data_IF_396676600114
#
_entry.id   IF_396676600114
#
_cell.length_a   1.000
_cell.length_b   1.000
_cell.length_c   1.000
_cell.angle_alpha   90.00
_cell.angle_beta   90.00
_cell.angle_gamma   90.00
#
_symmetry.space_group_name_H-M   'P 1'
#
loop_
_entity.id
_entity.type
_entity.pdbx_description
1 polymer ?
#
# COMPACT_ATOMS: atom_id res chain seq x y z
N UNK A 1 -6.21 -29.83 0.24
CA UNK A 1 -5.84 -30.03 -0.81
C UNK A 1 -5.73 -28.67 -1.68
N UNK A 2 -5.59 -27.81 -1.91
CA UNK A 2 -5.23 -26.88 -2.81
C UNK A 2 -4.49 -27.36 -3.57
N UNK A 3 -5.43 -27.64 -4.46
CA UNK A 3 -4.91 -27.94 -5.96
C UNK A 3 -5.59 -27.34 -6.86
N UNK A 4 -6.20 -25.95 -6.97
CA UNK A 4 -6.00 -24.50 -7.36
C UNK A 4 -5.96 -23.70 -6.98
N UNK A 5 -4.60 -23.13 -6.79
CA UNK A 5 -4.17 -21.30 -6.44
C UNK A 5 -4.81 -20.78 -7.36
N UNK A 6 -5.80 -20.66 -7.16
CA UNK A 6 -6.29 -19.15 -7.41
C UNK A 6 -5.57 -17.58 -7.45
N UNK A 7 -5.99 -16.70 -8.28
CA UNK A 7 -4.93 -15.46 -7.81
C UNK A 7 -5.47 -14.95 -6.45
N UNK A 8 -6.56 -15.78 -6.10
CA UNK A 8 -7.14 -15.30 -4.51
C UNK A 8 -6.87 -16.26 -3.69
N UNK A 9 -5.92 -15.94 -2.88
CA UNK A 9 -5.42 -16.99 -2.09
C UNK A 9 -4.75 -16.32 -0.63
N UNK A 10 -4.80 -16.79 0.13
CA UNK A 10 -4.53 -16.31 1.64
C UNK A 10 -4.00 -17.22 2.65
N UNK A 11 -2.79 -16.87 3.47
CA UNK A 11 -2.09 -17.16 4.30
C UNK A 11 -2.25 -16.45 5.80
N UNK A 12 -2.94 -16.41 6.70
CA UNK A 12 -3.42 -15.37 7.31
C UNK A 12 -2.16 -15.64 8.84
N UNK A 13 -1.97 -17.06 8.60
CA UNK A 13 -0.74 -17.64 9.58
C UNK A 13 0.25 -16.80 9.18
N UNK A 14 1.03 -16.65 7.94
CA UNK A 14 2.02 -16.02 7.77
C UNK A 14 1.53 -14.60 7.46
N UNK A 15 0.82 -14.02 8.24
CA UNK A 15 0.24 -12.40 7.99
C UNK A 15 0.15 -12.58 6.13
N UNK A 16 -0.24 -13.34 5.53
CA UNK A 16 -0.75 -12.96 4.18
C UNK A 16 -2.00 -13.19 4.08
N UNK A 17 -2.25 -11.60 3.70
CA UNK A 17 -4.39 -11.61 3.23
C UNK A 17 -4.31 -11.84 1.97
N UNK A 18 -3.73 -11.66 1.23
CA UNK A 18 -3.88 -11.96 -0.13
C UNK A 18 -5.04 -11.11 -0.78
N UNK A 19 -4.49 -11.09 -2.11
CA UNK A 19 -5.33 -10.02 -2.67
C UNK A 19 -6.97 -9.81 -3.27
N UNK A 20 -7.63 -8.89 -3.49
CA UNK A 20 -8.78 -8.99 -3.94
C UNK A 20 -9.05 -8.09 -5.15
N UNK A 21 -10.14 -8.12 -5.92
CA UNK A 21 -10.18 -7.42 -7.44
C UNK A 21 -10.93 -6.33 -6.98
N UNK A 22 -11.35 -5.85 -5.86
CA UNK A 22 -11.75 -4.50 -5.63
C UNK A 22 -9.97 -3.05 -5.23
N UNK A 23 -9.82 -2.66 -6.37
CA UNK A 23 -8.75 -1.94 -6.26
C UNK A 23 -8.46 -0.87 -5.11
N UNK A 24 -7.76 -0.54 -4.10
CA UNK A 24 -7.53 0.02 -3.03
C UNK A 24 -8.09 -0.48 -1.77
N UNK A 25 -8.73 -1.39 -1.95
CA UNK A 25 -9.71 -1.66 -0.78
C UNK A 25 -9.00 -2.53 0.69
N UNK A 26 -8.04 -3.54 0.01
CA UNK A 26 -6.73 -3.65 1.01
C UNK A 26 -6.09 -2.54 1.83
N UNK A 27 -6.33 -1.59 1.67
CA UNK A 27 -5.81 -0.64 2.54
C UNK A 27 -6.59 -0.30 3.60
N UNK A 28 -8.14 -0.14 3.81
CA UNK A 28 -8.73 0.01 4.88
C UNK A 28 -8.70 -1.75 5.20
N UNK A 29 -8.39 -2.42 4.99
CA UNK A 29 -8.48 -3.79 5.66
C UNK A 29 -7.40 -3.91 6.10
N UNK A 30 -6.11 -3.53 5.81
CA UNK A 30 -5.22 -3.32 6.60
C UNK A 30 -4.92 -2.32 7.72
N UNK A 31 -5.94 -1.31 7.26
CA UNK A 31 -5.97 -0.33 8.38
C UNK A 31 -6.83 -1.42 9.92
N UNK A 32 -7.82 -2.32 9.42
CA UNK A 32 -8.33 -2.63 10.39
C UNK A 32 -7.70 -3.93 11.44
N UNK A 33 -7.06 -4.45 10.46
CA UNK A 33 -5.51 -5.10 10.87
C UNK A 33 -5.08 -4.81 12.00
N UNK A 34 -3.93 -3.71 11.47
CA UNK A 34 -3.20 -2.65 12.24
C UNK A 34 -4.37 -2.33 13.60
N UNK A 35 -5.39 -2.15 13.49
CA UNK A 35 -5.79 -1.33 14.81
C UNK A 35 -6.55 -2.55 15.76
N UNK A 36 -6.38 -3.80 15.20
CA UNK A 36 -7.18 -4.86 16.39
C UNK A 36 -5.42 -5.25 16.87
N UNK A 37 -4.48 -5.15 16.33
CA UNK A 37 -2.93 -5.46 16.72
C UNK A 37 -2.81 -4.63 17.53
N UNK A 38 -3.19 -3.15 17.39
CA UNK A 38 -2.64 -1.99 18.08
C UNK A 38 -3.49 -2.34 19.84
N UNK A 39 -5.15 -3.00 19.60
CA UNK A 39 -5.63 -3.35 20.29
C UNK A 39 -5.30 -4.23 21.54
N UNK A 40 -4.39 -5.27 20.95
CA UNK A 40 -4.17 -6.24 20.98
C UNK A 40 -2.54 -6.03 21.78
N UNK A 41 -2.18 -4.77 21.87
CA UNK A 41 -0.86 -3.99 21.90
C UNK A 41 0.35 -5.37 21.46
N UNK A 42 0.41 -5.32 20.30
CA UNK A 42 1.44 -6.62 19.19
C UNK A 42 2.25 -5.38 18.37
N UNK A 43 3.04 -5.38 18.06
CA UNK A 43 4.33 -4.80 17.40
C UNK A 43 3.95 -4.88 15.96
N UNK A 44 3.12 -5.02 14.74
CA UNK A 44 3.18 -4.96 13.47
C UNK A 44 3.22 -3.83 12.64
N UNK A 45 3.77 -4.10 11.82
CA UNK A 45 3.70 -2.99 10.73
C UNK A 45 2.64 -4.13 8.97
N UNK A 46 2.30 -3.62 8.43
CA UNK A 46 1.06 -4.15 7.38
C UNK A 46 1.96 -3.32 6.11
N UNK A 47 1.87 -4.12 5.00
CA UNK A 47 2.37 -3.63 3.88
C UNK A 47 1.59 -3.75 3.21
N UNK A 48 0.81 -2.61 1.81
CA UNK A 48 0.18 -3.13 1.05
C UNK A 48 0.68 -2.60 -0.47
N UNK A 49 -0.13 -3.30 -1.10
CA UNK A 49 0.78 -3.19 -2.36
C UNK A 49 -0.31 -2.84 -2.94
N UNK A 50 -0.15 -1.73 -4.08
CA UNK A 50 -1.13 -1.06 -5.62
C UNK A 50 -0.59 -0.58 -6.71
N UNK A 51 -1.05 -0.58 -7.84
CA UNK A 51 -0.68 -0.01 -8.81
C UNK A 51 -1.15 1.54 -8.82
N UNK A 52 -0.33 2.48 -9.88
CA UNK A 52 -0.38 3.17 -10.10
C UNK A 52 -1.90 4.15 -10.22
N UNK A 53 -2.80 3.23 -11.17
CA UNK A 53 -3.89 3.53 -10.90
C UNK A 53 -4.66 3.40 -9.75
N UNK A 54 -4.43 2.56 -8.69
CA UNK A 54 -5.30 2.63 -7.56
C UNK A 54 -5.03 4.07 -6.65
N UNK A 55 -4.42 4.72 -6.78
CA UNK A 55 -3.95 6.17 -6.24
C UNK A 55 -5.19 6.68 -6.36
N UNK A 56 -6.17 6.47 -7.74
CA UNK A 56 -7.22 7.58 -7.92
C UNK A 56 -8.81 7.04 -7.14
N UNK A 57 -8.92 6.27 -6.73
CA UNK A 57 -9.92 5.53 -5.91
C UNK A 57 -9.70 5.90 -4.88
N UNK A 58 -11.49 6.57 -4.42
CA UNK A 58 -11.90 6.37 -3.03
C UNK A 58 -11.45 5.63 -1.49
N UNK A 59 -11.31 4.24 -1.98
CA UNK A 59 -10.57 3.67 -0.74
C UNK A 59 -9.31 4.01 -0.72
N UNK A 60 -8.68 4.32 -1.56
CA UNK A 60 -7.59 4.62 -1.78
C UNK A 60 -6.97 6.01 -0.62
N UNK A 61 -7.99 7.13 -0.97
CA UNK A 61 -7.50 8.34 -0.29
C UNK A 61 -8.18 8.38 1.15
N UNK A 62 -9.24 7.58 1.62
CA UNK A 62 -9.89 7.36 2.54
C UNK A 62 -8.93 6.63 3.99
N UNK A 63 -8.39 5.28 2.96
CA UNK A 63 -7.69 4.74 3.84
C UNK A 63 -6.01 4.66 4.08
N UNK A 64 -5.72 5.85 3.29
CA UNK A 64 -4.55 6.46 3.46
C UNK A 64 -4.94 7.36 4.55
N UNK A 65 -5.45 8.38 4.57
CA UNK A 65 -5.85 9.18 5.06
C UNK A 65 -6.34 8.97 6.59
N UNK A 66 -6.75 7.78 6.42
CA UNK A 66 -7.44 6.93 8.32
C UNK A 66 -6.35 6.42 8.84
N UNK A 67 -4.65 5.68 7.88
CA UNK A 67 -4.06 5.25 8.62
C UNK A 67 -3.10 6.32 9.38
N UNK A 68 -3.08 7.63 8.38
CA UNK A 68 -2.36 8.96 8.88
C UNK A 68 -2.74 9.60 9.98
N UNK A 69 -4.17 9.68 10.54
CA UNK A 69 -4.51 10.12 10.92
C UNK A 69 -4.98 9.60 12.25
N UNK A 70 -4.88 7.70 12.20
CA UNK A 70 -4.87 7.02 13.43
C UNK A 70 -2.96 6.87 13.84
N UNK A 71 -2.23 6.86 12.94
CA UNK A 71 -0.81 6.77 13.00
C UNK A 71 -0.39 5.35 13.40
N UNK A 72 -1.15 4.80 12.03
CA UNK A 72 -1.10 3.20 11.67
C UNK A 72 0.23 2.92 10.85
N UNK A 73 0.97 1.88 11.80
CA UNK A 73 2.37 1.75 10.78
C UNK A 73 2.10 0.54 9.58
N UNK A 74 1.28 1.59 8.75
CA UNK A 74 0.96 1.04 7.61
C UNK A 74 2.01 1.74 6.77
N UNK A 75 2.24 0.66 5.54
CA UNK A 75 3.33 1.17 4.22
C UNK A 75 2.64 0.84 3.04
N UNK A 76 2.35 1.70 2.44
CA UNK A 76 1.81 1.61 0.68
C UNK A 76 2.72 1.81 0.18
N UNK A 77 2.72 0.46 -0.85
CA UNK A 77 3.74 0.60 -2.36
C UNK A 77 3.02 0.94 -3.32
N UNK A 78 2.94 1.79 -3.91
CA UNK A 78 2.70 2.27 -5.17
C UNK A 78 3.81 1.71 -6.48
N UNK A 79 2.99 0.94 -7.04
CA UNK A 79 3.86 0.12 -8.19
C UNK A 79 3.42 1.10 -9.61
N UNK A 80 4.47 2.05 -9.94
CA UNK A 80 4.22 2.66 -10.91
C UNK A 80 4.95 2.64 -12.42
N UNK A 81 4.16 1.81 -13.18
CA UNK A 81 4.22 1.27 -14.43
C UNK A 81 4.10 2.36 -16.05
N UNK A 82 3.42 3.13 -15.10
CA UNK A 82 3.39 4.29 -16.05
C UNK A 82 1.61 4.01 -16.39
N UNK A 83 1.13 3.16 -16.34
CA UNK A 83 -0.20 3.07 -16.88
C UNK A 83 -1.19 2.22 -15.81
N UNK A 84 -2.33 2.61 -15.92
CA UNK A 84 -3.46 2.12 -15.14
C UNK A 84 -4.49 1.10 -16.45
N UNK A 85 -4.05 0.09 -16.63
CA UNK A 85 -4.13 -0.75 -17.26
C UNK A 85 -4.30 0.04 -19.23
N UNK A 86 -5.00 1.02 -19.44
CA UNK A 86 -4.80 1.28 -21.32
C UNK A 86 -4.37 3.21 -20.61
N UNK A 87 -5.10 3.63 -19.49
CA UNK A 87 -4.60 4.49 -19.21
C UNK A 87 -3.12 5.17 -18.54
N UNK A 88 -2.54 6.39 -19.57
CA UNK A 88 -1.44 6.77 -18.53
C UNK A 88 -1.43 7.58 -17.75
N UNK A 89 -0.48 7.66 -16.82
CA UNK A 89 -0.33 8.30 -15.48
C UNK A 89 -0.57 9.76 -15.85
N UNK A 90 -0.15 10.57 -16.43
CA UNK A 90 -0.60 11.76 -16.96
C UNK A 90 -2.05 12.29 -16.89
N UNK A 91 -2.81 10.94 -17.12
CA UNK A 91 -4.13 11.18 -17.34
C UNK A 91 -5.35 11.08 -16.03
N UNK A 92 -4.54 10.42 -15.15
CA UNK A 92 -5.32 9.96 -13.89
C UNK A 92 -4.42 10.99 -12.98
N UNK A 93 -3.77 11.68 -12.90
CA UNK A 93 -2.80 12.12 -11.97
C UNK A 93 -2.28 13.59 -12.17
N UNK A 94 -2.45 14.87 -11.67
CA UNK A 94 -1.40 15.68 -12.06
C UNK A 94 -0.41 16.05 -11.41
N UNK A 95 -0.50 15.35 -10.24
CA UNK A 95 0.89 15.84 -8.96
C UNK A 95 2.45 15.07 -9.84
N UNK A 96 3.33 15.70 -10.41
CA UNK A 96 4.42 15.61 -10.42
C UNK A 96 5.06 14.27 -10.89
N UNK A 97 5.12 13.59 -8.97
CA UNK A 97 5.25 12.52 -8.90
C UNK A 97 4.51 11.76 -7.99
N UNK A 98 3.90 10.06 -7.91
CA UNK A 98 2.95 9.51 -6.83
C UNK A 98 3.41 10.17 -5.53
N UNK A 99 4.77 10.24 -4.97
CA UNK A 99 5.19 10.68 -3.63
C UNK A 99 4.58 11.81 -3.19
N UNK A 100 4.49 12.86 -3.91
CA UNK A 100 3.62 14.09 -3.93
C UNK A 100 2.36 14.26 -3.41
N UNK A 101 1.95 13.08 -2.95
CA UNK A 101 0.33 12.52 -2.30
C UNK A 101 0.88 12.46 -1.23
N UNK A 102 1.69 12.10 -0.54
CA UNK A 102 2.31 11.88 0.79
C UNK A 102 2.37 13.21 1.42
N UNK A 103 2.42 14.20 0.68
CA UNK A 103 2.44 15.67 1.50
C UNK A 103 0.70 15.86 2.21
N UNK A 104 0.07 15.62 0.91
CA UNK A 104 -1.14 15.82 1.60
C UNK A 104 -2.03 15.26 2.55
N UNK A 105 -1.40 13.89 2.60
CA UNK A 105 -1.86 13.33 4.00
C UNK A 105 -1.05 13.46 5.08
N UNK A 106 -0.15 14.24 4.91
CA UNK A 106 1.00 14.76 6.15
C UNK A 106 1.65 13.64 6.78
N UNK A 107 2.23 12.33 5.81
CA UNK A 107 3.09 11.29 5.72
C UNK A 107 4.44 11.08 5.09
N UNK A 108 5.06 10.21 5.49
CA UNK A 108 6.54 10.12 4.79
C UNK A 108 6.36 9.51 3.51
N UNK A 109 6.76 10.15 2.33
CA UNK A 109 7.26 9.79 1.30
C UNK A 109 8.42 9.22 0.57
N UNK A 110 8.58 8.08 -0.20
CA UNK A 110 9.85 7.99 -0.26
C UNK A 110 9.25 7.41 -2.20
N UNK A 111 10.81 7.26 -2.27
CA UNK A 111 10.86 6.90 -4.19
C UNK A 111 11.80 6.38 -4.59
N UNK A 112 12.13 5.64 -5.15
CA UNK A 112 13.30 4.60 -5.62
C UNK A 112 13.06 3.80 -6.91
N UNK A 113 13.94 3.63 -7.30
CA UNK A 113 13.55 2.53 -8.71
C UNK A 113 13.50 1.37 -8.21
N UNK A 114 12.48 0.46 -8.99
CA UNK A 114 11.86 -0.65 -8.57
C UNK A 114 12.99 -1.74 -8.84
N UNK A 115 13.37 -1.38 -10.12
CA UNK A 115 14.56 -2.39 -10.75
C UNK A 115 15.77 -2.61 -10.20
N UNK A 116 16.08 -1.74 -9.13
CA UNK A 116 17.46 -1.40 -8.01
C UNK A 116 16.87 -2.37 -6.69
N UNK A 117 17.07 -3.69 -6.63
CA UNK A 117 16.73 -4.51 -5.55
C UNK A 117 17.08 -4.09 -3.84
N UNK A 118 18.68 -3.43 -4.19
CA UNK A 118 19.31 -2.40 -3.20
C UNK A 118 18.26 -1.50 -2.48
N UNK A 119 18.12 -0.31 -3.69
CA UNK A 119 17.42 0.52 -3.61
C UNK A 119 16.19 0.22 -2.94
N UNK A 120 15.35 -0.94 -3.62
CA UNK A 120 14.04 -0.83 -2.93
C UNK A 120 14.16 -1.81 -1.03
N UNK A 121 15.37 -2.55 -0.68
CA UNK A 121 15.67 -2.90 0.28
C UNK A 121 15.93 -2.23 1.77
N UNK A 122 16.70 -0.71 1.03
CA UNK A 122 17.23 0.46 1.67
C UNK A 122 15.87 1.49 1.64
N UNK A 123 15.15 1.49 1.03
CA UNK A 123 14.24 2.37 0.97
C UNK A 123 12.86 2.15 1.91
N UNK A 124 12.90 0.36 1.87
CA UNK A 124 12.00 -0.40 2.41
C UNK A 124 12.39 -0.07 4.22
N UNK A 125 13.62 -0.20 4.72
CA UNK A 125 14.39 0.01 5.83
C UNK A 125 13.82 0.83 6.62
N UNK A 126 14.16 1.91 5.67
CA UNK A 126 13.82 3.68 6.36
C UNK A 126 12.39 3.68 6.27
N UNK A 127 11.39 3.34 5.58
CA UNK A 127 10.01 3.20 5.87
C UNK A 127 9.31 2.40 7.41
N UNK A 128 10.08 1.28 7.60
CA UNK A 128 9.61 0.63 8.71
C UNK A 128 10.30 0.74 9.65
N UNK A 129 11.60 2.04 9.86
CA UNK A 129 12.47 2.37 10.92
C UNK A 129 11.49 3.75 11.27
N UNK A 130 10.53 4.44 10.34
CA UNK A 130 9.79 5.67 10.91
C UNK A 130 8.32 5.44 11.37
#
# INVERSE_FOLDING_TARGET
>A
RATDLQFHFADPEKGFVGPISHLGDMIPVMNGILLASRMKKENRVAVAYVGDGTTSTGAFHEGVNFAAVQKLPLITIIENNGYAYSTPTRRQANCAAFVDKAIGYGILGLQTDGNDAVACYETMKRAVEH
#
